data_IF_561576870954
#
_entry.id   IF_561576870954
#
_cell.length_a   1.000
_cell.length_b   1.000
_cell.length_c   1.000
_cell.angle_alpha   90.00
_cell.angle_beta   90.00
_cell.angle_gamma   90.00
#
_symmetry.space_group_name_H-M   'P 1'
#
loop_
_entity.id
_entity.type
_entity.pdbx_description
1 polymer ?
#
# COMPACT_ATOMS: atom_id res chain seq x y z
N UNK A 1 -53.88 -25.38 -29.13
CA UNK A 1 -54.44 -25.07 -29.85
C UNK A 1 -54.76 -23.67 -29.39
N UNK A 2 -55.12 -22.99 -30.55
CA UNK A 2 -56.78 -21.47 -29.66
C UNK A 2 -57.94 -21.95 -30.72
N UNK A 3 -58.71 -21.82 -30.39
CA UNK A 3 -60.32 -22.31 -30.63
C UNK A 3 -60.07 -23.34 -31.74
N UNK A 4 -59.94 -24.28 -31.14
CA UNK A 4 -59.83 -26.56 -31.95
C UNK A 4 -58.81 -26.10 -32.94
N UNK A 5 -58.13 -25.13 -32.87
CA UNK A 5 -57.01 -24.90 -34.01
C UNK A 5 -55.45 -24.73 -33.84
N UNK A 6 -54.95 -25.86 -34.53
CA UNK A 6 -52.94 -25.42 -33.99
C UNK A 6 -52.39 -24.15 -35.08
N UNK A 7 -52.00 -23.28 -33.66
CA UNK A 7 -51.71 -21.75 -34.36
C UNK A 7 -49.96 -21.98 -33.65
N UNK A 8 -49.15 -21.12 -34.24
CA UNK A 8 -47.15 -20.72 -33.51
C UNK A 8 -47.76 -20.02 -32.40
N UNK A 9 -47.07 -20.60 -31.23
CA UNK A 9 -47.12 -19.65 -30.17
C UNK A 9 -46.02 -18.70 -29.63
N UNK A 10 -45.37 -18.85 -30.98
CA UNK A 10 -44.15 -18.08 -30.87
C UNK A 10 -44.63 -15.82 -31.00
N UNK A 11 -45.33 -16.11 -32.21
CA UNK A 11 -45.91 -14.43 -32.28
C UNK A 11 -46.17 -13.36 -30.93
N UNK A 12 -45.67 -12.71 -30.85
CA UNK A 12 -46.08 -11.94 -29.63
C UNK A 12 -45.65 -12.22 -27.96
N UNK A 13 -44.55 -13.04 -28.19
CA UNK A 13 -44.61 -14.06 -26.76
C UNK A 13 -42.98 -13.55 -26.28
N UNK A 14 -42.19 -13.36 -27.09
CA UNK A 14 -40.59 -12.99 -26.77
C UNK A 14 -40.37 -12.01 -26.83
N UNK A 15 -39.30 -11.26 -25.87
CA UNK A 15 -39.25 -9.70 -26.17
C UNK A 15 -38.20 -9.78 -26.80
N UNK A 16 -37.90 -8.27 -27.24
CA UNK A 16 -37.03 -8.33 -28.47
C UNK A 16 -35.08 -8.78 -28.30
N UNK A 17 -34.64 -9.04 -29.54
CA UNK A 17 -33.26 -9.54 -29.72
C UNK A 17 -33.53 -10.83 -29.07
N UNK A 18 -34.35 -11.20 -29.17
CA UNK A 18 -35.02 -12.83 -28.76
C UNK A 18 -35.09 -13.66 -29.95
N UNK A 19 -34.58 -15.73 -29.99
CA UNK A 19 -35.06 -16.41 -30.76
C UNK A 19 -36.63 -17.23 -29.80
N UNK A 20 -37.37 -17.71 -30.72
CA UNK A 20 -38.41 -18.20 -29.94
C UNK A 20 -38.36 -19.62 -30.74
N UNK A 21 -38.29 -20.83 -29.93
CA UNK A 21 -38.34 -22.39 -30.08
C UNK A 21 -39.46 -22.72 -29.82
N UNK A 22 -40.07 -23.64 -30.13
CA UNK A 22 -41.82 -24.29 -29.67
C UNK A 22 -41.51 -25.75 -29.46
N UNK A 23 -41.36 -26.02 -27.54
CA UNK A 23 -40.64 -27.71 -27.66
C UNK A 23 -42.11 -27.74 -26.77
N UNK A 24 -42.30 -29.07 -27.10
CA UNK A 24 -44.10 -29.57 -26.49
C UNK A 24 -45.24 -28.37 -26.71
N UNK A 25 -45.31 -27.98 -27.70
CA UNK A 25 -46.28 -27.00 -27.85
C UNK A 25 -46.41 -25.69 -27.21
N UNK A 26 -44.78 -25.93 -26.14
CA UNK A 26 -44.48 -24.48 -25.62
C UNK A 26 -43.38 -23.44 -26.28
N UNK A 27 -44.20 -22.07 -25.85
CA UNK A 27 -42.60 -21.17 -26.37
C UNK A 27 -41.56 -20.73 -25.72
N UNK A 28 -40.68 -21.63 -25.97
CA UNK A 28 -39.16 -21.07 -25.18
C UNK A 28 -38.43 -19.73 -26.22
N UNK A 29 -38.16 -18.89 -24.88
CA UNK A 29 -37.60 -17.83 -25.44
C UNK A 29 -36.30 -17.49 -24.85
N UNK A 30 -34.93 -17.41 -25.93
CA UNK A 30 -34.00 -17.29 -25.37
C UNK A 30 -33.04 -16.24 -25.99
N UNK A 31 -32.16 -15.44 -25.33
CA UNK A 31 -31.18 -14.32 -26.45
C UNK A 31 -30.81 -14.91 -27.56
N UNK A 32 -30.33 -13.87 -28.46
CA UNK A 32 -29.63 -14.16 -29.44
C UNK A 32 -28.43 -14.36 -29.30
N UNK A 33 -27.46 -15.12 -30.16
CA UNK A 33 -25.69 -15.04 -29.47
C UNK A 33 -25.16 -13.86 -29.44
N UNK A 34 -24.74 -13.67 -28.36
CA UNK A 34 -23.67 -12.40 -28.10
C UNK A 34 -24.69 -11.39 -27.70
N UNK A 35 -25.96 -11.72 -27.01
CA UNK A 35 -27.02 -11.10 -26.38
C UNK A 35 -27.51 -11.75 -24.94
N UNK A 36 -27.86 -10.74 -23.72
CA UNK A 36 -28.03 -11.90 -22.36
C UNK A 36 -29.01 -10.83 -22.07
N UNK A 37 -29.52 -11.48 -20.84
CA UNK A 37 -30.93 -10.44 -20.08
C UNK A 37 -32.35 -11.41 -20.00
N UNK A 38 -33.24 -10.46 -19.77
CA UNK A 38 -34.53 -11.52 -19.89
C UNK A 38 -34.74 -11.15 -21.33
N UNK A 39 -35.63 -13.07 -21.53
CA UNK A 39 -36.10 -13.33 -23.12
C UNK A 39 -37.19 -12.68 -23.03
N UNK A 40 -37.88 -12.73 -22.22
CA UNK A 40 -39.49 -12.39 -22.52
C UNK A 40 -39.72 -10.96 -22.17
N UNK A 41 -39.29 -10.29 -21.78
CA UNK A 41 -38.72 -8.33 -21.99
C UNK A 41 -37.86 -7.83 -23.07
N UNK A 42 -36.58 -8.24 -22.66
CA UNK A 42 -36.01 -7.89 -24.02
C UNK A 42 -34.52 -8.46 -23.86
N UNK A 43 -33.28 -8.88 -24.12
CA UNK A 43 -31.97 -8.56 -24.55
C UNK A 43 -31.33 -7.61 -25.25
N UNK A 44 -30.01 -7.29 -24.11
CA UNK A 44 -29.00 -6.85 -24.62
C UNK A 44 -27.69 -6.72 -25.08
N UNK A 45 -27.22 -6.25 -25.91
CA UNK A 45 -25.69 -6.76 -26.54
C UNK A 45 -24.89 -7.16 -25.26
N UNK A 46 -23.96 -8.92 -24.61
CA UNK A 46 -23.31 -8.62 -23.98
C UNK A 46 -22.15 -7.91 -23.76
N UNK A 47 -21.56 -7.22 -22.58
CA UNK A 47 -20.71 -6.62 -22.25
C UNK A 47 -19.35 -7.03 -22.61
N UNK A 48 -18.20 -5.95 -22.99
CA UNK A 48 -17.20 -7.08 -23.53
C UNK A 48 -16.65 -6.91 -22.05
N UNK A 49 -15.64 -8.27 -22.15
CA UNK A 49 -15.27 -8.65 -21.00
C UNK A 49 -14.12 -7.59 -20.07
N UNK A 50 -14.34 -7.84 -18.90
CA UNK A 50 -13.95 -6.67 -18.11
C UNK A 50 -12.08 -6.70 -18.55
N UNK A 51 -11.37 -5.10 -19.10
CA UNK A 51 -9.92 -5.33 -19.09
C UNK A 51 -9.23 -5.93 -18.53
N UNK A 52 -7.80 -6.43 -18.80
CA UNK A 52 -7.20 -7.09 -17.91
C UNK A 52 -6.43 -6.32 -16.51
N UNK A 53 -6.50 -7.34 -15.61
CA UNK A 53 -5.80 -6.41 -14.60
C UNK A 53 -4.28 -5.77 -14.80
N UNK A 54 -4.29 -4.53 -14.38
CA UNK A 54 -3.36 -3.76 -14.46
C UNK A 54 -2.03 -4.33 -13.78
N UNK A 55 -1.07 -4.01 -14.41
CA UNK A 55 0.17 -4.56 -14.03
C UNK A 55 0.85 -3.96 -12.86
N UNK A 56 1.25 -4.38 -11.64
CA UNK A 56 1.98 -3.82 -10.66
C UNK A 56 2.70 -2.46 -11.45
N UNK A 57 2.28 -1.57 -10.11
CA UNK A 57 3.28 -0.02 -10.53
C UNK A 57 4.42 -0.59 -9.72
N UNK A 58 5.66 -0.90 -10.52
CA UNK A 58 6.62 -0.90 -9.71
C UNK A 58 7.05 0.29 -9.16
N UNK A 59 6.54 0.96 -8.27
CA UNK A 59 7.06 2.54 -7.57
C UNK A 59 8.07 1.93 -6.62
N UNK A 60 9.40 2.63 -6.45
CA UNK A 60 10.36 2.35 -5.31
C UNK A 60 9.82 2.81 -3.75
N UNK A 61 9.40 1.96 -3.11
CA UNK A 61 8.85 2.17 -1.73
C UNK A 61 9.03 3.14 -1.04
N UNK A 62 10.81 3.88 -1.09
CA UNK A 62 11.84 4.54 -0.31
C UNK A 62 11.47 5.91 -1.53
N UNK A 63 11.12 6.32 -2.14
CA UNK A 63 10.40 7.40 -2.73
C UNK A 63 8.90 8.30 -2.95
N UNK A 64 8.30 8.99 -2.27
CA UNK A 64 9.35 9.46 -0.81
C UNK A 64 10.14 8.85 0.06
N UNK A 65 10.43 9.00 1.23
CA UNK A 65 10.81 8.01 2.35
C UNK A 65 10.44 8.03 3.21
N UNK A 66 9.53 6.75 4.05
CA UNK A 66 8.35 6.69 4.87
C UNK A 66 8.87 6.39 6.04
N UNK A 67 10.63 6.81 5.73
CA UNK A 67 11.45 6.22 7.27
C UNK A 67 11.44 7.13 7.95
N UNK A 68 11.62 8.42 7.80
CA UNK A 68 11.79 9.46 8.66
C UNK A 68 12.87 9.81 8.89
N UNK A 69 13.46 10.66 9.46
CA UNK A 69 14.80 11.26 9.98
C UNK A 69 15.68 10.56 10.17
N UNK A 70 17.22 10.69 10.31
CA UNK A 70 17.84 10.04 10.73
C UNK A 70 17.49 8.14 10.34
N UNK A 71 16.91 8.01 9.35
CA UNK A 71 16.92 6.73 9.04
C UNK A 71 17.12 6.22 7.69
N UNK A 72 17.85 5.38 7.56
CA UNK A 72 17.94 4.59 6.18
C UNK A 72 16.53 3.43 5.58
N UNK A 73 16.21 4.11 4.39
CA UNK A 73 15.30 3.07 3.72
C UNK A 73 15.99 1.91 2.93
N UNK A 74 15.27 0.86 2.95
CA UNK A 74 15.56 -0.32 2.00
C UNK A 74 14.31 -0.77 1.07
N UNK A 75 14.37 -0.89 -0.18
CA UNK A 75 13.27 -2.00 -0.46
C UNK A 75 13.88 -3.43 -0.44
N UNK A 76 12.61 -4.16 0.13
CA UNK A 76 12.98 -5.43 0.68
C UNK A 76 11.53 -6.15 -0.10
N UNK A 77 11.40 -6.15 -0.99
CA UNK A 77 10.59 -7.23 -2.08
C UNK A 77 9.29 -6.28 -2.33
N UNK A 78 9.39 -5.10 -2.83
CA UNK A 78 8.71 -3.95 -2.77
C UNK A 78 7.88 -3.35 -1.14
N UNK A 79 8.71 -3.45 -0.43
CA UNK A 79 8.02 -2.99 0.73
C UNK A 79 9.06 -2.35 1.48
N UNK A 80 8.90 -0.90 1.98
CA UNK A 80 9.69 -0.35 2.77
C UNK A 80 10.57 -0.73 3.86
N UNK A 81 11.69 -0.88 3.95
CA UNK A 81 12.37 -1.53 5.29
C UNK A 81 13.19 -0.79 6.15
N UNK A 82 12.83 0.00 7.54
CA UNK A 82 13.44 1.09 7.94
C UNK A 82 14.71 0.82 8.48
N UNK A 83 15.23 1.42 9.10
CA UNK A 83 16.23 1.42 9.72
C UNK A 83 17.23 2.61 10.11
N UNK A 84 17.42 2.92 11.26
CA UNK A 84 18.33 4.23 11.86
C UNK A 84 19.80 3.88 11.21
N UNK A 85 20.41 5.34 11.00
CA UNK A 85 21.75 5.39 10.51
C UNK A 85 22.62 4.91 12.06
N UNK A 86 23.67 4.72 11.58
CA UNK A 86 24.85 4.62 12.15
C UNK A 86 24.92 5.69 13.53
N UNK A 87 25.04 5.51 14.27
CA UNK A 87 25.44 6.06 15.59
C UNK A 87 23.94 7.02 16.54
N UNK A 88 22.88 6.49 15.33
CA UNK A 88 21.27 6.76 15.56
C UNK A 88 20.84 5.74 16.74
N UNK A 89 20.02 6.15 17.74
CA UNK A 89 19.17 5.07 18.88
C UNK A 89 17.83 5.16 18.52
N UNK A 90 16.94 3.66 18.56
CA UNK A 90 15.46 3.76 18.63
C UNK A 90 15.11 3.11 17.62
N UNK A 91 13.90 3.18 17.25
CA UNK A 91 13.24 2.93 16.30
C UNK A 91 12.30 3.78 15.25
N UNK A 92 12.77 3.31 14.08
CA UNK A 92 12.52 4.28 12.96
C UNK A 92 10.85 4.45 13.01
N UNK A 93 10.00 6.02 12.54
CA UNK A 93 10.61 7.14 12.19
C UNK A 93 11.11 7.55 13.30
N UNK A 94 11.79 7.22 14.90
CA UNK A 94 11.84 7.80 15.30
C UNK A 94 13.17 7.90 15.89
N UNK A 95 14.16 7.63 14.83
CA UNK A 95 15.66 7.55 15.38
C UNK A 95 16.40 8.94 15.81
N UNK A 96 16.49 8.69 17.38
CA UNK A 96 17.33 9.72 18.06
C UNK A 96 19.29 9.52 17.76
N UNK A 97 20.16 10.61 18.42
CA UNK A 97 21.43 10.53 18.46
C UNK A 97 21.58 9.94 19.95
N UNK A 98 22.53 10.04 20.21
CA UNK A 98 22.76 9.26 22.05
C UNK A 98 22.32 10.15 22.59
N UNK A 99 22.99 11.34 22.78
CA UNK A 99 22.78 12.74 23.21
C UNK A 99 22.65 13.91 22.55
N UNK A 100 21.42 14.55 22.80
CA UNK A 100 21.28 16.31 22.32
C UNK A 100 21.69 17.31 23.71
N UNK A 101 21.66 16.96 24.65
CA UNK A 101 22.17 18.10 25.68
C UNK A 101 22.84 17.48 26.74
N UNK A 102 23.66 18.09 27.78
CA UNK A 102 24.98 17.90 29.00
C UNK A 102 23.72 16.91 29.59
N UNK A 103 22.72 16.87 30.40
CA UNK A 103 22.03 16.06 31.22
C UNK A 103 21.47 14.52 30.57
N UNK A 104 21.77 14.35 29.06
CA UNK A 104 21.34 12.71 28.49
C UNK A 104 22.58 12.08 28.57
N UNK A 105 23.93 12.52 28.92
CA UNK A 105 24.88 12.13 29.18
C UNK A 105 25.23 11.70 30.83
N UNK A 106 25.73 10.87 31.29
CA UNK A 106 26.60 10.83 32.35
C UNK A 106 27.41 11.79 32.89
N UNK A 107 27.01 11.44 34.60
CA UNK A 107 27.96 13.27 34.66
C UNK A 107 29.27 13.45 34.70
N UNK A 108 29.82 12.23 34.31
CA UNK A 108 31.64 12.39 33.72
C UNK A 108 31.44 12.74 32.10
N UNK A 109 30.92 13.00 31.19
CA UNK A 109 30.65 12.86 30.06
C UNK A 109 30.24 14.12 29.75
N UNK A 110 30.53 14.62 28.42
CA UNK A 110 29.47 15.76 27.92
C UNK A 110 28.99 14.98 26.40
N UNK A 111 27.71 16.31 25.88
CA UNK A 111 27.19 15.89 24.55
C UNK A 111 28.06 17.07 23.76
N UNK A 112 28.51 15.91 23.05
CA UNK A 112 29.56 16.22 22.04
C UNK A 112 29.48 15.88 20.63
N UNK A 113 28.86 16.81 19.33
CA UNK A 113 28.31 16.18 18.36
C UNK A 113 27.35 15.11 18.37
N UNK A 114 26.26 15.16 19.07
CA UNK A 114 25.30 14.26 19.26
C UNK A 114 25.68 12.66 20.10
N UNK A 115 26.94 13.05 20.63
CA UNK A 115 27.79 11.27 21.22
C UNK A 115 27.91 11.83 22.89
N UNK A 116 28.21 10.82 24.10
CA UNK A 116 28.68 11.30 25.08
C UNK A 116 30.63 11.21 24.96
N UNK A 117 30.96 11.95 24.74
CA UNK A 117 31.97 12.29 24.97
C UNK A 117 32.63 12.45 26.15
N UNK A 118 34.30 11.98 26.57
CA UNK A 118 34.50 12.55 27.64
C UNK A 118 35.34 14.03 27.10
N UNK A 119 35.16 15.54 27.82
CA UNK A 119 35.19 17.10 27.34
C UNK A 119 36.94 17.13 28.11
N UNK A 120 37.63 16.03 28.65
CA UNK A 120 38.77 16.81 29.21
C UNK A 120 40.18 16.72 27.82
N UNK A 121 40.18 15.93 26.56
CA UNK A 121 40.75 16.22 25.90
C UNK A 121 40.91 17.56 25.03
N UNK A 122 41.66 18.32 25.40
CA UNK A 122 41.99 19.52 24.22
C UNK A 122 41.73 20.82 25.39
N UNK A 123 40.95 20.56 26.76
CA UNK A 123 40.67 21.60 27.36
C UNK A 123 41.33 22.24 28.67
N UNK A 124 42.29 20.83 29.14
CA UNK A 124 43.36 21.54 30.21
C UNK A 124 44.62 21.00 29.56
N UNK A 125 45.28 22.27 30.43
CA UNK A 125 47.07 22.71 30.01
C UNK A 125 47.85 21.39 30.22
N UNK A 126 48.63 20.89 29.34
CA UNK A 126 49.65 20.07 29.08
C UNK A 126 50.36 19.58 30.44
N UNK A 127 49.70 18.54 30.98
CA UNK A 127 50.32 17.82 32.40
C UNK A 127 49.61 18.15 33.41
N UNK A 128 48.48 18.81 33.24
CA UNK A 128 47.49 18.62 34.03
C UNK A 128 46.29 17.63 34.42
N UNK A 129 46.08 17.28 35.47
CA UNK A 129 45.22 16.19 35.93
C UNK A 129 43.77 16.76 35.49
N UNK A 130 42.88 16.28 34.42
CA UNK A 130 41.58 16.89 34.44
C UNK A 130 40.57 15.53 34.36
N UNK A 131 39.77 16.49 35.21
CA UNK A 131 38.47 15.65 35.82
C UNK A 131 36.86 16.37 35.39
N UNK A 132 36.05 15.20 35.15
CA UNK A 132 34.92 15.54 34.26
C UNK A 132 33.77 15.85 35.77
N UNK A 133 33.48 16.94 35.61
CA UNK A 133 32.35 17.24 36.55
C UNK A 133 31.07 18.18 36.05
N UNK A 134 30.08 17.17 36.57
CA UNK A 134 29.22 18.05 35.91
C UNK A 134 28.96 18.41 34.52
N UNK A 135 29.37 17.42 33.61
CA UNK A 135 30.06 17.53 31.65
C UNK A 135 30.79 18.93 31.68
N UNK A 136 31.61 19.29 32.89
CA UNK A 136 32.22 20.43 32.60
C UNK A 136 33.70 20.13 33.27
N UNK A 137 34.45 19.96 32.15
CA UNK A 137 36.21 19.32 32.69
C UNK A 137 36.86 20.87 33.56
N UNK A 138 37.54 20.11 34.53
CA UNK A 138 38.37 21.05 35.47
C UNK A 138 39.76 20.32 35.70
#
# INVERSE_FOLDING_TARGET
CVNQKCVDPCPGTCGQNTRCEVINHSPICSCNPGFTGDPFSRCFPVPPPPPPPADPIITNPCVPSPCGPNSQCRDIGGTPSCSCLPEYQGTPPNCRPECTINPDCPSNLACMREKCRDPCPGSCGAGAQCNVINHTPV
#
